data_IF_409319425724
#
_entry.id   IF_409319425724
#
_cell.length_a   1.000
_cell.length_b   1.000
_cell.length_c   1.000
_cell.angle_alpha   90.00
_cell.angle_beta   90.00
_cell.angle_gamma   90.00
#
_symmetry.space_group_name_H-M   'P 1'
#
loop_
_entity.id
_entity.type
_entity.pdbx_description
1 polymer ?
#
# COMPACT_ATOMS: atom_id res chain seq x y z
N UNK A 1 23.18 -4.24 13.86
CA UNK A 1 22.15 -3.85 13.13
C UNK A 1 21.65 -4.73 12.31
N UNK A 2 20.15 -5.71 12.75
CA UNK A 2 19.32 -6.43 11.71
C UNK A 2 18.73 -5.60 10.59
N UNK A 3 17.42 -6.61 9.55
CA UNK A 3 17.00 -6.02 8.74
C UNK A 3 16.35 -4.75 9.10
N UNK A 4 15.25 -5.29 10.51
CA UNK A 4 14.43 -4.08 10.85
C UNK A 4 14.86 -3.22 11.36
N UNK A 5 16.40 -3.23 12.02
CA UNK A 5 17.01 -1.66 12.30
C UNK A 5 17.16 -0.64 11.45
N UNK A 6 17.43 -1.14 10.19
CA UNK A 6 18.11 -0.16 9.25
C UNK A 6 16.64 0.37 8.45
N UNK A 7 15.56 -0.72 8.51
CA UNK A 7 14.32 -0.05 7.78
C UNK A 7 13.38 0.94 8.98
N UNK A 8 13.62 0.52 10.28
CA UNK A 8 13.21 1.86 11.09
C UNK A 8 13.93 2.71 10.97
N UNK A 9 15.46 2.91 11.05
CA UNK A 9 16.32 3.93 10.55
C UNK A 9 15.72 4.77 9.77
N UNK A 10 16.13 4.31 8.06
CA UNK A 10 15.53 4.66 7.48
C UNK A 10 14.08 5.63 6.89
N UNK A 11 13.16 4.78 7.74
CA UNK A 11 11.87 4.95 7.72
C UNK A 11 11.85 6.75 9.12
N UNK A 12 13.04 7.06 9.59
CA UNK A 12 13.28 8.29 10.97
C UNK A 12 13.40 9.11 9.92
N UNK A 13 14.96 8.73 8.99
CA UNK A 13 15.48 9.61 8.23
C UNK A 13 14.38 10.02 6.85
N UNK A 14 13.66 9.40 6.00
CA UNK A 14 12.37 10.26 5.26
C UNK A 14 11.04 10.63 5.76
N UNK A 15 10.97 10.42 7.38
CA UNK A 15 10.11 11.19 7.89
C UNK A 15 10.37 12.78 8.12
N UNK A 16 11.42 12.69 8.61
CA UNK A 16 12.65 14.04 8.96
C UNK A 16 12.90 15.03 7.67
N UNK A 17 13.05 14.23 6.90
CA UNK A 17 12.98 14.83 5.39
C UNK A 17 11.91 15.13 4.58
N UNK A 18 10.63 14.97 5.11
CA UNK A 18 9.17 15.36 5.27
C UNK A 18 8.29 14.09 3.90
N UNK A 19 9.17 13.21 3.17
CA UNK A 19 8.45 12.81 2.00
C UNK A 19 7.40 12.11 2.41
N UNK A 20 6.95 11.65 3.66
CA UNK A 20 5.25 11.72 4.06
C UNK A 20 4.42 12.81 4.57
N UNK A 21 5.25 14.23 4.51
CA UNK A 21 4.66 15.19 4.40
C UNK A 21 3.48 15.94 3.10
N UNK A 22 2.17 15.34 3.00
CA UNK A 22 1.26 15.30 1.99
C UNK A 22 0.68 16.19 2.53
N UNK A 23 0.38 17.12 1.27
CA UNK A 23 -1.23 18.30 1.10
C UNK A 23 -2.32 17.14 1.67
N UNK A 24 -3.19 17.79 2.89
CA UNK A 24 -4.47 17.43 2.99
C UNK A 24 -5.04 17.61 1.59
N UNK A 25 -5.89 17.05 0.93
CA UNK A 25 -6.78 16.80 -0.16
C UNK A 25 -7.93 17.28 0.56
N UNK A 26 -8.53 17.95 -0.23
CA UNK A 26 -10.73 18.13 -0.16
C UNK A 26 -10.83 16.39 0.22
N UNK A 27 -11.35 16.56 1.40
CA UNK A 27 -11.94 15.48 1.58
C UNK A 27 -12.86 14.69 0.53
N UNK A 28 -13.40 14.05 -0.01
CA UNK A 28 -13.78 13.14 -0.81
C UNK A 28 -15.17 13.34 -0.79
N UNK A 29 -16.68 13.93 -1.15
CA UNK A 29 -17.30 13.94 -1.85
C UNK A 29 -18.20 12.44 -0.59
N UNK A 30 -18.04 11.34 -1.06
CA UNK A 30 -18.60 10.45 -0.45
C UNK A 30 -17.38 10.22 0.72
N UNK A 31 -17.36 10.33 2.41
CA UNK A 31 -17.19 10.39 3.47
C UNK A 31 -15.73 8.71 3.27
N UNK A 32 -15.05 8.61 4.17
CA UNK A 32 -14.11 8.25 3.95
C UNK A 32 -14.47 6.15 4.00
N UNK A 33 -13.92 5.40 3.18
CA UNK A 33 -13.98 4.13 2.96
C UNK A 33 -13.46 3.61 4.45
N UNK A 34 -14.55 2.58 5.34
CA UNK A 34 -14.31 2.02 6.76
C UNK A 34 -13.41 0.86 5.84
N UNK A 35 -12.49 0.77 6.51
CA UNK A 35 -11.68 -0.78 6.26
C UNK A 35 -11.91 -1.45 7.22
N UNK A 36 -12.24 -1.37 8.77
CA UNK A 36 -12.56 -2.00 9.78
C UNK A 36 -14.09 -2.85 9.26
N UNK A 37 -15.20 -1.51 8.81
CA UNK A 37 -16.28 -2.24 7.96
C UNK A 37 -16.11 -3.09 7.13
N UNK A 38 -15.03 -2.68 6.34
CA UNK A 38 -14.96 -3.84 5.28
C UNK A 38 -15.19 -5.50 5.35
N UNK A 39 -13.80 -5.14 5.98
CA UNK A 39 -13.18 -6.41 6.68
C UNK A 39 -14.41 -7.35 7.42
N UNK A 40 -14.94 -6.21 8.45
CA UNK A 40 -16.40 -7.17 9.25
C UNK A 40 -17.41 -7.99 8.51
N UNK A 41 -18.00 -7.37 7.49
CA UNK A 41 -18.78 -7.85 6.15
C UNK A 41 -17.77 -8.79 5.86
N UNK A 42 -17.39 -8.89 5.19
CA UNK A 42 -16.66 -10.01 4.55
C UNK A 42 -16.40 -10.91 5.14
N UNK A 43 -16.12 -11.00 6.59
CA UNK A 43 -15.65 -11.95 7.38
C UNK A 43 -16.95 -12.69 8.14
N UNK A 44 -17.75 -11.98 7.70
CA UNK A 44 -19.15 -13.42 7.93
C UNK A 44 -19.88 -14.14 6.70
N UNK A 45 -19.00 -13.75 5.54
CA UNK A 45 -19.13 -14.75 4.42
C UNK A 45 -17.98 -15.52 3.92
N UNK A 46 -16.67 -15.15 4.58
CA UNK A 46 -15.82 -15.95 4.40
C UNK A 46 -14.39 -15.11 4.56
N UNK A 47 -13.19 -15.28 4.07
CA UNK A 47 -11.41 -14.52 4.31
C UNK A 47 -12.12 -13.10 3.70
N UNK A 48 -11.80 -12.67 4.73
CA UNK A 48 -11.36 -10.87 4.60
C UNK A 48 -9.71 -10.57 3.80
N UNK A 49 -9.43 -10.66 2.41
CA UNK A 49 -8.55 -10.65 1.81
C UNK A 49 -7.92 -9.24 1.40
N UNK A 50 -6.88 -8.94 2.15
CA UNK A 50 -6.22 -7.66 2.22
C UNK A 50 -5.13 -7.85 1.12
N UNK A 51 -5.26 -7.19 -0.11
CA UNK A 51 -3.94 -7.81 -1.33
C UNK A 51 -2.80 -6.31 -1.00
N UNK A 52 -1.99 -6.91 -1.31
CA UNK A 52 -0.53 -6.05 -0.90
C UNK A 52 0.15 -5.60 -2.43
N UNK A 53 0.52 -4.73 -2.99
CA UNK A 53 1.27 -3.81 -4.14
C UNK A 53 2.25 -4.06 -3.20
N UNK A 54 3.48 -4.98 -4.17
CA UNK A 54 4.47 -4.45 -3.46
C UNK A 54 4.87 -4.48 -4.58
N UNK A 55 6.10 -3.64 -5.68
CA UNK A 55 7.37 -3.90 -6.05
C UNK A 55 8.29 -4.37 -5.97
N UNK A 56 8.61 -4.53 -5.13
CA UNK A 56 10.11 -5.16 -4.87
C UNK A 56 10.00 -5.72 -3.08
N UNK A 57 10.74 -6.39 -3.30
CA UNK A 57 11.77 -6.88 -1.90
C UNK A 57 13.12 -7.15 -1.65
N UNK A 58 13.80 -6.96 -0.71
CA UNK A 58 15.36 -7.24 -0.40
C UNK A 58 15.70 -9.15 -0.65
N UNK A 59 14.64 -9.73 -0.57
CA UNK A 59 14.60 -11.49 -1.00
C UNK A 59 14.23 -11.42 -1.75
N UNK A 60 13.62 -11.19 -2.95
CA UNK A 60 13.11 -11.59 -3.71
C UNK A 60 12.95 -10.44 -5.21
N UNK A 61 13.85 -9.43 -5.08
CA UNK A 61 14.14 -8.69 -6.06
C UNK A 61 12.79 -7.70 -6.40
N UNK A 62 12.80 -7.62 -7.38
CA UNK A 62 11.53 -7.33 -8.99
C UNK A 62 10.29 -8.18 -8.75
N UNK A 63 9.18 -8.06 -8.02
CA UNK A 63 8.14 -7.96 -8.52
C UNK A 63 6.74 -7.74 -9.19
N UNK A 64 6.75 -6.66 -9.78
CA UNK A 64 6.45 -5.54 -10.71
C UNK A 64 6.30 -6.11 -12.21
N UNK A 65 7.88 -6.15 -12.75
CA UNK A 65 8.07 -7.15 -13.65
C UNK A 65 7.07 -5.46 -14.97
N UNK A 66 6.51 -5.98 -15.92
CA UNK A 66 5.89 -5.10 -17.13
C UNK A 66 4.59 -4.33 -16.37
N UNK A 67 3.75 -5.00 -14.59
CA UNK A 67 2.58 -4.64 -13.94
C UNK A 67 3.02 -3.48 -13.74
N UNK A 68 1.38 -2.93 -14.17
CA UNK A 68 1.26 -1.09 -13.79
C UNK A 68 0.35 -1.40 -12.47
N UNK A 69 0.67 -0.47 -11.93
CA UNK A 69 0.09 -0.68 -9.88
C UNK A 69 -1.55 -0.43 -9.98
N UNK A 70 -2.20 0.63 -11.04
CA UNK A 70 -3.29 0.56 -11.08
C UNK A 70 -4.37 -0.57 -11.62
N UNK A 71 -3.78 -1.69 -12.97
CA UNK A 71 -3.81 -2.48 -13.03
C UNK A 71 -3.86 -3.76 -12.16
N UNK A 72 -3.12 -4.50 -11.27
CA UNK A 72 -3.34 -4.75 -10.63
C UNK A 72 -4.20 -4.45 -9.11
N UNK A 73 -4.22 -2.97 -8.84
CA UNK A 73 -5.51 -2.70 -8.10
C UNK A 73 -6.91 -2.84 -9.07
N UNK A 74 -7.08 -2.52 -10.16
CA UNK A 74 -8.18 -2.80 -10.79
C UNK A 74 -8.22 -4.45 -10.37
N UNK A 75 -7.52 -5.33 -10.69
CA UNK A 75 -7.77 -7.05 -10.76
C UNK A 75 -7.92 -7.21 -9.14
N UNK A 76 -7.18 -6.96 -8.33
CA UNK A 76 -7.40 -7.19 -6.88
C UNK A 76 -8.86 -6.62 -5.93
N UNK A 77 -9.33 -5.73 -6.87
CA UNK A 77 -10.92 -5.42 -6.50
C UNK A 77 -11.71 -6.19 -7.26
N UNK A 78 -11.69 -6.40 -8.75
CA UNK A 78 -12.38 -7.39 -8.88
C UNK A 78 -12.15 -8.79 -8.32
N UNK A 79 -11.14 -9.17 -7.87
CA UNK A 79 -10.82 -10.85 -7.47
C UNK A 79 -11.86 -10.93 -6.09
N UNK A 80 -12.17 -9.93 -5.50
CA UNK A 80 -13.31 -9.07 -4.04
C UNK A 80 -12.22 -9.36 -2.61
N UNK A 81 -11.36 -8.44 -3.42
CA UNK A 81 -10.40 -8.06 -1.87
C UNK A 81 -10.82 -6.92 -1.33
N UNK A 82 -11.12 -6.92 0.28
CA UNK A 82 -11.74 -5.91 0.87
C UNK A 82 -10.89 -4.58 1.09
N UNK A 83 -9.48 -4.63 1.12
CA UNK A 83 -8.74 -3.20 0.89
C UNK A 83 -7.31 -3.56 0.34
N UNK A 84 -6.88 -2.92 0.06
CA UNK A 84 -4.96 -2.73 -0.92
C UNK A 84 -4.23 -2.04 0.30
N UNK A 85 -3.13 -3.08 0.78
CA UNK A 85 -2.46 -2.37 1.17
C UNK A 85 -1.26 -2.22 0.26
N UNK A 86 -0.25 -0.68 0.61
CA UNK A 86 0.38 -0.50 -0.69
C UNK A 86 2.02 0.01 -0.24
N UNK A 87 2.61 -0.20 -0.65
CA UNK A 87 4.00 -0.07 -0.02
C UNK A 87 4.72 1.32 -0.60
N UNK A 88 5.05 2.33 0.45
CA UNK A 88 5.55 3.42 -0.39
C UNK A 88 6.61 3.46 0.39
N UNK A 89 7.26 2.52 0.94
CA UNK A 89 8.71 3.05 0.78
C UNK A 89 9.43 2.57 0.13
N UNK A 90 10.46 3.87 -0.97
CA UNK A 90 10.94 3.72 -2.04
C UNK A 90 12.71 2.83 -2.50
N UNK A 91 13.05 2.61 -1.12
CA UNK A 91 14.10 1.84 -1.04
C UNK A 91 14.58 0.88 -1.14
N UNK A 92 13.90 -0.06 -0.64
CA UNK A 92 13.79 -1.65 -0.55
C UNK A 92 12.77 -2.13 -1.25
N UNK A 93 11.71 -1.46 -1.40
CA UNK A 93 10.29 -2.03 -1.49
C UNK A 93 9.78 -1.68 -2.97
N UNK A 94 10.90 -0.21 -3.49
CA UNK A 94 10.56 0.13 -4.75
C UNK A 94 8.68 1.04 -4.74
N UNK A 95 8.35 0.96 -3.60
CA UNK A 95 7.30 1.61 -3.64
C UNK A 95 7.42 3.10 -3.36
N UNK A 96 5.88 3.63 -3.54
CA UNK A 96 6.27 5.23 -3.43
C UNK A 96 4.83 5.81 -3.45
N UNK A 97 4.72 7.19 -2.72
CA UNK A 97 3.28 7.50 -2.42
C UNK A 97 2.37 8.07 -3.80
N UNK A 98 3.23 7.48 -5.14
CA UNK A 98 2.15 7.74 -6.32
C UNK A 98 1.22 6.80 -6.54
N UNK A 99 1.97 5.21 -6.06
CA UNK A 99 1.94 3.94 -6.31
C UNK A 99 0.44 3.82 -5.04
N UNK A 100 0.38 4.77 -4.45
CA UNK A 100 -0.88 4.88 -2.79
C UNK A 100 -1.86 5.65 -3.78
N UNK A 101 -1.59 6.47 -5.10
CA UNK A 101 -2.35 7.42 -5.34
C UNK A 101 -3.26 6.20 -6.21
N UNK A 102 -2.41 5.99 -7.47
CA UNK A 102 -2.47 5.37 -8.15
C UNK A 102 -3.93 3.90 -8.08
N UNK A 103 -3.32 3.33 -7.15
CA UNK A 103 -4.15 2.16 -6.06
C UNK A 103 -5.17 2.70 -5.65
N UNK A 104 -5.71 3.85 -6.26
CA UNK A 104 -6.88 4.52 -4.69
C UNK A 104 -8.74 3.95 -5.74
#
# INVERSE_FOLDING_TARGET
MDHLDRFAQAARTRIEAGYYRVRSRKRPERGPRSFVRAIRIRNAEGNAIIAELKPASPTAGDLLGDRKIEQLARLYRAGGAVGLSVLTEPEHFRGSLENLRAAA
#
